data_IF_147887404958
#
_entry.id   IF_147887404958
#
_cell.length_a   1.000
_cell.length_b   1.000
_cell.length_c   1.000
_cell.angle_alpha   90.00
_cell.angle_beta   90.00
_cell.angle_gamma   90.00
#
_symmetry.space_group_name_H-M   'P 1'
#
loop_
_entity.id
_entity.type
_entity.pdbx_description
1 polymer ?
2 polymer ?
3 polymer ?
4 non-polymer ?
5 water ?
#
# COMPACT_ATOMS: atom_id res chain seq x y z
N UNK A 1 -7.65 16.22 0.63
CA UNK A 1 -7.06 15.14 1.47
C UNK A 1 -8.06 14.00 1.72
N UNK A 2 -7.71 12.80 1.27
CA UNK A 2 -8.57 11.63 1.46
C UNK A 2 -10.01 11.69 0.93
N UNK A 3 -10.23 12.44 -0.13
CA UNK A 3 -11.58 12.55 -0.70
C UNK A 3 -11.61 12.07 -2.15
N UNK A 4 -12.59 11.24 -2.48
CA UNK A 4 -12.76 10.76 -3.85
C UNK A 4 -13.43 11.92 -4.56
N UNK A 5 -13.08 12.14 -5.82
CA UNK A 5 -13.66 13.28 -6.55
C UNK A 5 -14.31 12.91 -7.88
N UNK A 6 -14.54 11.62 -8.10
CA UNK A 6 -15.17 11.18 -9.33
C UNK A 6 -16.54 10.61 -9.04
N UNK A 7 -17.55 11.06 -9.79
CA UNK A 7 -18.94 10.62 -9.61
C UNK A 7 -19.10 9.11 -9.64
N UNK B 1 -4.18 -8.26 -5.72
CA UNK B 1 -5.41 -8.35 -4.88
C UNK B 1 -6.22 -9.58 -5.24
N UNK B 2 -6.50 -10.42 -4.25
CA UNK B 2 -7.26 -11.65 -4.46
C UNK B 2 -8.67 -11.55 -3.86
N UNK B 3 -9.67 -11.87 -4.66
CA UNK B 3 -11.05 -11.83 -4.19
C UNK B 3 -11.61 -10.43 -4.24
N UNK B 4 -10.97 -9.58 -5.03
CA UNK B 4 -11.42 -8.21 -5.17
C UNK B 4 -12.20 -8.02 -6.45
N UNK B 5 -12.49 -6.76 -6.77
CA UNK B 5 -13.22 -6.43 -7.98
C UNK B 5 -12.53 -5.26 -8.69
N UNK B 6 -12.83 -5.11 -9.97
CA UNK B 6 -12.27 -4.04 -10.79
C UNK B 6 -12.77 -2.69 -10.31
N UNK B 7 -11.87 -1.77 -10.00
CA UNK B 7 -12.26 -0.44 -9.57
C UNK B 7 -12.33 0.45 -10.80
N UNK B 8 -13.14 1.50 -10.74
CA UNK B 8 -13.25 2.42 -11.87
C UNK B 8 -12.34 3.63 -11.69
N UNK B 9 -12.05 4.30 -12.80
CA UNK B 9 -11.19 5.48 -12.81
C UNK B 9 -11.59 6.46 -11.72
N UNK B 10 -10.60 6.95 -10.98
CA UNK B 10 -10.87 7.92 -9.93
C UNK B 10 -11.24 7.36 -8.57
N UNK B 11 -11.51 6.05 -8.51
CA UNK B 11 -11.91 5.41 -7.26
C UNK B 11 -10.90 5.64 -6.15
N UNK B 12 -9.61 5.43 -6.46
CA UNK B 12 -8.55 5.61 -5.47
C UNK B 12 -7.44 6.48 -6.05
N UNK B 13 -7.67 7.80 -6.13
CA UNK B 13 -6.71 8.77 -6.67
C UNK B 13 -5.34 8.88 -5.98
N UNK B 14 -5.18 8.25 -4.82
CA UNK B 14 -3.91 8.29 -4.11
C UNK B 14 -3.08 7.04 -4.31
N UNK B 15 -3.66 6.04 -4.94
CA UNK B 15 -2.95 4.79 -5.21
C UNK B 15 -2.02 4.98 -6.41
N UNK B 16 -0.75 4.62 -6.23
CA UNK B 16 0.20 4.78 -7.30
C UNK B 16 0.99 3.52 -7.62
N UNK B 17 1.35 3.38 -8.89
CA UNK B 17 2.11 2.23 -9.35
C UNK B 17 3.61 2.53 -9.38
N UNK B 18 4.42 1.53 -9.02
CA UNK B 18 5.85 1.68 -9.00
C UNK B 18 6.52 0.73 -9.98
N UNK B 19 7.42 1.28 -10.79
CA UNK B 19 8.15 0.48 -11.76
C UNK B 19 9.64 0.57 -11.50
N UNK B 20 10.29 -0.58 -11.47
CA UNK B 20 11.74 -0.62 -11.30
C UNK B 20 12.23 -1.13 -12.66
N UNK B 21 12.97 -0.28 -13.38
CA UNK B 21 13.46 -0.63 -14.71
C UNK B 21 12.27 -1.00 -15.59
N UNK B 22 11.30 -0.09 -15.63
CA UNK B 22 10.08 -0.23 -16.42
C UNK B 22 9.28 -1.51 -16.20
N UNK B 23 9.40 -2.06 -14.99
CA UNK B 23 8.68 -3.27 -14.60
C UNK B 23 7.84 -2.94 -13.36
N UNK B 24 6.52 -3.04 -13.47
CA UNK B 24 5.63 -2.76 -12.34
C UNK B 24 5.86 -3.81 -11.25
N UNK B 25 6.32 -3.37 -10.08
CA UNK B 25 6.61 -4.31 -8.99
C UNK B 25 5.93 -4.02 -7.64
N UNK B 26 5.44 -2.79 -7.44
CA UNK B 26 4.79 -2.47 -6.18
C UNK B 26 3.82 -1.30 -6.24
N UNK B 27 3.11 -1.10 -5.13
CA UNK B 27 2.17 -0.01 -5.03
C UNK B 27 2.72 0.98 -4.02
N UNK B 28 2.07 2.14 -3.91
CA UNK B 28 2.50 3.16 -2.97
C UNK B 28 1.34 4.11 -2.85
N UNK B 29 1.38 4.99 -1.85
CA UNK B 29 0.30 5.94 -1.65
C UNK B 29 0.83 7.37 -1.64
N UNK B 30 0.13 8.25 -2.35
CA UNK B 30 0.50 9.66 -2.42
C UNK B 30 0.06 10.34 -1.13
N UNK B 31 0.96 11.10 -0.52
CA UNK B 31 0.59 11.82 0.71
C UNK B 31 0.91 13.32 0.65
N UNK B 32 1.46 13.76 -0.48
CA UNK B 32 1.76 15.18 -0.73
C UNK B 32 2.13 15.28 -2.22
N UNK B 33 2.44 16.49 -2.68
CA UNK B 33 2.81 16.67 -4.09
C UNK B 33 4.19 16.09 -4.37
N UNK B 34 4.93 15.77 -3.31
CA UNK B 34 6.30 15.28 -3.46
C UNK B 34 6.63 13.90 -2.92
N UNK B 35 5.89 13.43 -1.92
CA UNK B 35 6.19 12.14 -1.34
C UNK B 35 5.17 11.01 -1.45
N UNK B 36 5.69 9.79 -1.47
CA UNK B 36 4.91 8.57 -1.55
C UNK B 36 5.34 7.67 -0.40
N UNK B 37 4.39 6.97 0.21
CA UNK B 37 4.71 6.02 1.26
C UNK B 37 4.53 4.66 0.61
N UNK B 38 5.50 3.79 0.78
CA UNK B 38 5.44 2.46 0.20
C UNK B 38 6.10 1.49 1.19
N UNK B 39 6.38 0.27 0.74
CA UNK B 39 7.00 -0.74 1.59
C UNK B 39 8.51 -0.81 1.38
N UNK B 40 9.24 -1.02 2.48
CA UNK B 40 10.70 -1.12 2.41
C UNK B 40 11.20 -2.29 1.57
N UNK B 41 10.56 -3.45 1.65
CA UNK B 41 11.05 -4.59 0.88
C UNK B 41 10.86 -4.40 -0.62
N UNK B 42 10.16 -3.33 -0.99
CA UNK B 42 9.96 -3.05 -2.40
C UNK B 42 11.27 -2.46 -2.94
N UNK B 43 11.86 -1.55 -2.18
CA UNK B 43 13.09 -0.89 -2.58
C UNK B 43 14.37 -1.41 -1.92
N UNK B 44 14.26 -2.48 -1.15
CA UNK B 44 15.44 -3.04 -0.49
C UNK B 44 16.44 -3.64 -1.46
N UNK B 45 17.69 -3.18 -1.38
CA UNK B 45 18.73 -3.69 -2.24
C UNK B 45 18.71 -3.10 -3.64
N UNK B 46 17.94 -2.04 -3.81
CA UNK B 46 17.82 -1.36 -5.09
C UNK B 46 17.28 0.04 -4.83
N UNK B 47 17.88 0.69 -3.84
CA UNK B 47 17.48 2.03 -3.41
C UNK B 47 18.58 3.07 -3.65
N UNK B 48 19.79 2.60 -3.95
CA UNK B 48 20.93 3.49 -4.18
C UNK B 48 20.87 4.30 -5.47
N UNK B 49 20.20 3.76 -6.50
CA UNK B 49 20.06 4.48 -7.76
C UNK B 49 18.56 4.76 -7.94
N UNK B 50 18.03 5.75 -7.23
CA UNK B 50 16.61 6.14 -7.28
C UNK B 50 15.95 6.48 -8.62
N UNK B 51 16.72 6.95 -9.58
CA UNK B 51 16.13 7.29 -10.89
C UNK B 51 15.74 6.03 -11.67
N UNK B 52 16.02 4.86 -11.09
CA UNK B 52 15.68 3.61 -11.72
C UNK B 52 14.23 3.25 -11.38
N UNK B 53 13.60 4.08 -10.54
CA UNK B 53 12.21 3.89 -10.13
C UNK B 53 11.25 4.87 -10.76
N UNK B 54 10.12 4.37 -11.24
CA UNK B 54 9.08 5.21 -11.84
C UNK B 54 7.78 5.12 -11.02
N UNK B 55 7.15 6.27 -10.80
CA UNK B 55 5.92 6.35 -10.07
C UNK B 55 4.86 6.79 -11.07
N UNK B 56 3.82 5.98 -11.25
CA UNK B 56 2.75 6.31 -12.21
C UNK B 56 1.48 6.63 -11.44
N UNK B 57 1.04 7.87 -11.52
CA UNK B 57 -0.15 8.31 -10.82
C UNK B 57 -1.40 8.45 -11.70
N UNK B 58 -2.57 8.40 -11.07
CA UNK B 58 -3.80 8.52 -11.82
C UNK B 58 -3.96 7.34 -12.77
N UNK B 59 -3.25 6.25 -12.49
CA UNK B 59 -3.32 5.07 -13.34
C UNK B 59 -4.58 4.24 -13.08
N UNK B 60 -5.04 3.54 -14.13
CA UNK B 60 -6.21 2.70 -14.02
C UNK B 60 -5.86 1.30 -14.54
N UNK B 61 -5.67 1.20 -15.85
CA UNK B 61 -5.31 -0.08 -16.45
C UNK B 61 -3.82 -0.14 -16.76
N UNK B 62 -3.14 -1.10 -16.15
CA UNK B 62 -1.72 -1.29 -16.34
C UNK B 62 -1.35 -1.48 -17.81
N UNK B 63 -2.32 -1.92 -18.60
CA UNK B 63 -2.13 -2.16 -20.02
C UNK B 63 -2.42 -0.91 -20.83
N UNK B 64 -2.78 0.16 -20.12
CA UNK B 64 -3.10 1.44 -20.76
C UNK B 64 -2.48 2.68 -20.08
N UNK B 65 -1.30 3.08 -20.54
CA UNK B 65 -0.64 4.27 -19.98
C UNK B 65 -0.94 5.49 -20.86
N UNK B 66 -1.84 5.34 -21.83
CA UNK B 66 -2.18 6.42 -22.74
C UNK B 66 -3.24 7.41 -22.22
N UNK B 67 -3.97 7.00 -21.18
CA UNK B 67 -5.00 7.90 -20.63
C UNK B 67 -4.42 9.27 -20.29
N UNK B 68 -5.15 10.34 -20.63
CA UNK B 68 -4.74 11.72 -20.37
C UNK B 68 -4.66 12.14 -18.90
N UNK B 69 -5.26 11.38 -18.00
CA UNK B 69 -5.23 11.76 -16.58
C UNK B 69 -4.00 11.26 -15.83
N UNK B 70 -3.21 10.45 -16.50
CA UNK B 70 -2.00 9.89 -15.92
C UNK B 70 -0.87 10.90 -15.89
N UNK B 71 0.08 10.66 -15.00
CA UNK B 71 1.27 11.49 -14.83
C UNK B 71 2.38 10.57 -14.35
N UNK B 72 3.58 10.73 -14.90
CA UNK B 72 4.71 9.91 -14.52
C UNK B 72 5.82 10.77 -13.89
N UNK B 73 6.51 10.20 -12.91
CA UNK B 73 7.58 10.92 -12.23
C UNK B 73 8.70 9.99 -11.88
N UNK B 74 9.93 10.46 -12.01
CA UNK B 74 11.07 9.64 -11.65
C UNK B 74 11.24 9.80 -10.15
N UNK B 75 11.89 8.82 -9.52
CA UNK B 75 12.10 8.90 -8.09
C UNK B 75 13.46 9.54 -7.80
N UNK B 76 13.39 10.69 -7.14
CA UNK B 76 14.52 11.51 -6.73
C UNK B 76 15.33 10.88 -5.59
N UNK B 77 14.62 10.37 -4.59
CA UNK B 77 15.24 9.78 -3.43
C UNK B 77 14.36 8.74 -2.74
N UNK B 78 15.01 7.73 -2.19
CA UNK B 78 14.30 6.67 -1.47
C UNK B 78 14.86 6.64 -0.05
N UNK B 79 13.99 6.79 0.94
CA UNK B 79 14.43 6.77 2.34
C UNK B 79 13.81 5.59 3.06
N UNK B 80 14.55 4.47 3.11
CA UNK B 80 14.06 3.29 3.80
C UNK B 80 13.96 3.57 5.28
N UNK B 81 12.92 3.05 5.93
CA UNK B 81 12.78 3.27 7.35
C UNK B 81 14.05 2.76 8.03
N UNK B 82 14.66 3.61 8.86
CA UNK B 82 15.90 3.31 9.60
C UNK B 82 15.89 2.03 10.41
N UNK B 83 14.71 1.49 10.71
CA UNK B 83 14.67 0.27 11.50
C UNK B 83 14.08 -0.91 10.78
N UNK B 84 14.04 -0.84 9.46
CA UNK B 84 13.54 -1.94 8.66
C UNK B 84 14.37 -3.17 8.93
N UNK B 85 13.72 -4.32 9.08
CA UNK B 85 14.43 -5.56 9.34
C UNK B 85 13.90 -6.66 8.42
N UNK B 86 14.60 -6.89 7.31
CA UNK B 86 14.20 -7.90 6.35
C UNK B 86 13.97 -9.27 6.99
N UNK B 87 14.83 -9.63 7.94
CA UNK B 87 14.70 -10.90 8.62
C UNK B 87 13.40 -10.94 9.44
N UNK B 88 13.12 -9.86 10.15
CA UNK B 88 11.92 -9.77 10.98
C UNK B 88 10.68 -9.25 10.23
N UNK B 89 10.88 -8.77 9.00
CA UNK B 89 9.77 -8.23 8.22
C UNK B 89 9.08 -7.15 9.05
N UNK B 90 9.85 -6.54 9.95
CA UNK B 90 9.33 -5.50 10.84
C UNK B 90 9.68 -4.12 10.30
N UNK B 91 8.76 -3.17 10.47
CA UNK B 91 8.94 -1.80 10.02
C UNK B 91 9.08 -1.70 8.48
N UNK B 92 8.29 -2.52 7.78
CA UNK B 92 8.31 -2.56 6.32
C UNK B 92 7.62 -1.35 5.72
N UNK B 93 8.32 -0.22 5.69
CA UNK B 93 7.75 1.01 5.16
C UNK B 93 8.88 1.93 4.67
N UNK B 94 8.58 2.77 3.69
CA UNK B 94 9.61 3.64 3.14
C UNK B 94 9.08 4.83 2.36
N UNK B 95 9.80 5.94 2.48
CA UNK B 95 9.45 7.17 1.81
C UNK B 95 10.13 7.25 0.43
N UNK B 96 9.42 7.83 -0.53
CA UNK B 96 9.95 7.99 -1.89
C UNK B 96 9.57 9.38 -2.38
N UNK B 97 10.58 10.16 -2.75
CA UNK B 97 10.34 11.51 -3.23
C UNK B 97 10.26 11.55 -4.75
N UNK B 98 9.29 12.30 -5.28
CA UNK B 98 9.12 12.45 -6.72
C UNK B 98 10.04 13.60 -7.17
N UNK B 99 10.89 13.34 -8.16
CA UNK B 99 11.81 14.38 -8.63
C UNK B 99 11.08 15.69 -8.93
N UNK B 100 9.90 15.57 -9.54
CA UNK B 100 9.09 16.72 -9.86
C UNK B 100 7.74 16.56 -9.18
N UNK B 101 7.16 17.68 -8.74
CA UNK B 101 5.86 17.64 -8.09
C UNK B 101 4.78 17.16 -9.05
N UNK B 102 3.65 16.74 -8.50
CA UNK B 102 2.54 16.31 -9.31
C UNK B 102 1.49 17.38 -9.11
N UNK B 103 0.49 17.40 -9.98
CA UNK B 103 -0.59 18.37 -9.89
C UNK B 103 -1.86 17.63 -9.46
N UNK B 104 -2.45 18.05 -8.35
CA UNK B 104 -3.66 17.42 -7.85
C UNK B 104 -4.83 17.57 -8.82
N UNK B 105 -5.39 16.45 -9.25
CA UNK B 105 -6.53 16.44 -10.15
C UNK B 105 -7.59 15.58 -9.49
N UNK B 106 -8.65 15.26 -10.23
CA UNK B 106 -9.71 14.43 -9.67
C UNK B 106 -9.25 12.97 -9.63
N UNK B 107 -8.18 12.68 -10.37
CA UNK B 107 -7.64 11.32 -10.43
C UNK B 107 -6.35 11.17 -9.62
N UNK B 108 -5.82 12.28 -9.13
CA UNK B 108 -4.58 12.28 -8.33
C UNK B 108 -4.76 13.12 -7.07
N UNK B 109 -4.88 12.45 -5.94
CA UNK B 109 -5.07 13.14 -4.68
C UNK B 109 -4.28 12.47 -3.60
N UNK B 110 -3.96 13.21 -2.53
CA UNK B 110 -3.19 12.61 -1.44
C UNK B 110 -4.16 11.95 -0.45
N UNK B 111 -3.74 10.84 0.14
CA UNK B 111 -4.58 10.17 1.13
C UNK B 111 -4.21 10.82 2.47
N UNK B 112 -5.20 10.93 3.36
CA UNK B 112 -4.97 11.52 4.67
C UNK B 112 -4.09 10.61 5.50
N UNK B 113 -3.28 11.20 6.37
CA UNK B 113 -2.43 10.44 7.26
C UNK B 113 -3.19 10.36 8.58
N UNK B 114 -3.24 9.15 9.20
CA UNK B 114 -3.93 8.92 10.46
C UNK B 114 -3.25 9.59 11.66
N UNK B 115 -4.00 9.77 12.75
CA UNK B 115 -3.43 10.36 13.95
C UNK B 115 -2.48 9.30 14.49
N UNK B 116 -1.52 9.73 15.30
CA UNK B 116 -0.54 8.80 15.86
C UNK B 116 -1.16 7.68 16.71
N UNK B 117 -2.22 8.01 17.43
CA UNK B 117 -2.90 7.01 18.26
C UNK B 117 -4.30 6.74 17.74
N UNK B 118 -4.40 6.62 16.42
CA UNK B 118 -5.65 6.35 15.74
C UNK B 118 -5.94 4.86 15.99
N UNK B 119 -7.09 4.57 16.58
CA UNK B 119 -7.45 3.19 16.87
C UNK B 119 -8.15 2.51 15.70
N UNK B 120 -7.67 1.32 15.37
CA UNK B 120 -8.25 0.51 14.31
C UNK B 120 -8.57 -0.84 14.95
N UNK B 121 -9.78 -0.93 15.53
CA UNK B 121 -10.30 -2.13 16.22
C UNK B 121 -10.73 -3.25 15.29
N UNK B 122 -10.64 -4.50 15.77
CA UNK B 122 -11.05 -5.65 14.94
C UNK B 122 -12.53 -5.53 14.54
N UNK B 123 -12.86 -6.01 13.35
CA UNK B 123 -14.23 -5.92 12.88
C UNK B 123 -14.37 -4.69 11.99
N UNK B 124 -13.45 -3.76 12.16
CA UNK B 124 -13.46 -2.56 11.34
C UNK B 124 -13.19 -2.98 9.90
N UNK B 125 -14.10 -2.63 8.99
CA UNK B 125 -13.96 -2.97 7.59
C UNK B 125 -13.19 -1.86 6.88
N UNK B 126 -12.13 -2.23 6.15
CA UNK B 126 -11.31 -1.28 5.42
C UNK B 126 -11.04 -1.75 3.98
N UNK B 127 -10.24 -1.00 3.24
CA UNK B 127 -9.97 -1.36 1.86
C UNK B 127 -8.50 -1.45 1.45
N UNK B 128 -8.23 -2.44 0.60
CA UNK B 128 -6.90 -2.67 0.07
C UNK B 128 -7.03 -2.52 -1.45
N UNK B 129 -5.96 -2.06 -2.09
CA UNK B 129 -5.99 -1.87 -3.53
C UNK B 129 -4.62 -2.12 -4.16
N UNK B 130 -4.61 -2.73 -5.34
CA UNK B 130 -3.36 -3.02 -6.02
C UNK B 130 -3.53 -3.72 -7.36
N UNK B 131 -2.40 -3.86 -8.06
CA UNK B 131 -2.35 -4.50 -9.37
C UNK B 131 -1.65 -5.85 -9.27
N UNK B 132 -1.39 -6.28 -8.04
CA UNK B 132 -0.71 -7.56 -7.82
C UNK B 132 -1.47 -8.81 -8.25
N UNK B 133 -0.93 -9.96 -7.85
CA UNK B 133 -1.51 -11.26 -8.18
C UNK B 133 -2.99 -11.35 -7.81
N UNK B 134 -3.77 -11.99 -8.69
CA UNK B 134 -5.20 -12.16 -8.49
C UNK B 134 -5.49 -13.42 -7.65
N UNK B 135 -4.47 -14.26 -7.56
CA UNK B 135 -4.48 -15.51 -6.79
C UNK B 135 -3.01 -15.72 -6.45
N UNK B 136 -2.71 -16.50 -5.42
CA UNK B 136 -1.32 -16.74 -5.06
C UNK B 136 -0.51 -17.37 -6.20
N UNK B 137 0.66 -16.80 -6.45
CA UNK B 137 1.56 -17.26 -7.50
C UNK B 137 0.94 -17.15 -8.89
N UNK B 138 -0.14 -16.40 -8.98
CA UNK B 138 -0.82 -16.22 -10.26
C UNK B 138 -0.37 -14.97 -10.97
N UNK B 139 -1.14 -14.58 -11.98
CA UNK B 139 -0.83 -13.38 -12.75
C UNK B 139 -1.34 -12.13 -12.05
N UNK B 140 -0.65 -11.01 -12.29
CA UNK B 140 -1.03 -9.74 -11.70
C UNK B 140 -2.24 -9.21 -12.45
N UNK B 141 -2.87 -8.16 -11.91
CA UNK B 141 -4.05 -7.58 -12.54
C UNK B 141 -3.74 -6.52 -13.59
N UNK B 142 -4.77 -6.12 -14.31
CA UNK B 142 -4.64 -5.08 -15.33
C UNK B 142 -5.40 -3.89 -14.76
N UNK B 143 -6.70 -4.08 -14.56
CA UNK B 143 -7.57 -3.05 -14.00
C UNK B 143 -7.19 -3.00 -12.53
N UNK B 144 -7.09 -1.81 -11.95
CA UNK B 144 -6.72 -1.71 -10.52
C UNK B 144 -7.74 -2.45 -9.66
N UNK B 145 -7.26 -3.43 -8.90
CA UNK B 145 -8.14 -4.20 -8.04
C UNK B 145 -8.34 -3.51 -6.69
N UNK B 146 -9.53 -3.71 -6.12
CA UNK B 146 -9.86 -3.17 -4.81
C UNK B 146 -10.55 -4.28 -4.05
N UNK B 147 -10.57 -4.19 -2.73
CA UNK B 147 -11.20 -5.21 -1.90
C UNK B 147 -11.41 -4.65 -0.51
N UNK B 148 -12.40 -5.20 0.19
CA UNK B 148 -12.68 -4.79 1.56
C UNK B 148 -12.23 -5.95 2.44
N UNK B 149 -11.60 -5.62 3.56
CA UNK B 149 -11.14 -6.61 4.51
C UNK B 149 -11.34 -6.09 5.93
N UNK B 150 -11.71 -6.97 6.87
CA UNK B 150 -11.92 -6.56 8.26
C UNK B 150 -10.58 -6.64 9.00
N UNK B 151 -10.34 -5.69 9.89
CA UNK B 151 -9.09 -5.67 10.65
C UNK B 151 -9.13 -6.68 11.78
N UNK B 152 -7.95 -7.14 12.20
CA UNK B 152 -7.85 -8.07 13.31
C UNK B 152 -7.13 -7.36 14.43
N UNK B 153 -7.10 -8.00 15.59
CA UNK B 153 -6.40 -7.48 16.74
C UNK B 153 -5.01 -8.09 16.56
N UNK B 154 -3.97 -7.41 17.00
CA UNK B 154 -2.62 -7.95 16.85
C UNK B 154 -2.52 -9.28 17.61
N UNK B 155 -3.24 -9.35 18.72
CA UNK B 155 -3.24 -10.55 19.54
C UNK B 155 -3.73 -11.71 18.69
N UNK B 156 -4.88 -11.51 18.06
CA UNK B 156 -5.47 -12.53 17.20
C UNK B 156 -4.58 -12.82 15.98
N UNK B 157 -3.95 -11.79 15.41
CA UNK B 157 -3.09 -12.00 14.26
C UNK B 157 -1.88 -12.83 14.63
N UNK B 158 -1.25 -12.49 15.76
CA UNK B 158 -0.08 -13.23 16.22
C UNK B 158 -0.50 -14.70 16.35
N UNK B 159 -1.74 -14.90 16.78
CA UNK B 159 -2.32 -16.21 16.97
C UNK B 159 -2.25 -17.04 15.70
N UNK B 160 -2.79 -16.48 14.62
CA UNK B 160 -2.81 -17.17 13.34
C UNK B 160 -1.48 -17.08 12.60
N UNK B 161 -0.56 -16.27 13.11
CA UNK B 161 0.76 -16.12 12.48
C UNK B 161 1.86 -16.42 13.49
N UNK B 162 1.83 -17.60 14.12
CA UNK B 162 2.85 -17.97 15.11
C UNK B 162 4.27 -17.99 14.55
N UNK B 163 4.41 -18.24 13.25
CA UNK B 163 5.71 -18.31 12.60
C UNK B 163 6.35 -16.95 12.38
N UNK B 164 5.73 -15.90 12.91
CA UNK B 164 6.27 -14.55 12.77
C UNK B 164 6.07 -13.80 14.07
N UNK B 165 6.75 -12.67 14.18
CA UNK B 165 6.64 -11.84 15.36
C UNK B 165 5.80 -10.62 15.03
N UNK B 166 4.50 -10.70 15.29
CA UNK B 166 3.61 -9.59 15.03
C UNK B 166 3.95 -8.48 16.03
N UNK B 167 4.65 -7.46 15.55
CA UNK B 167 5.06 -6.34 16.38
C UNK B 167 3.94 -5.31 16.48
N UNK B 168 4.12 -4.31 17.32
CA UNK B 168 3.11 -3.27 17.48
C UNK B 168 3.12 -2.31 16.28
N UNK B 169 4.03 -2.56 15.35
CA UNK B 169 4.13 -1.70 14.17
C UNK B 169 3.47 -2.37 12.98
N UNK B 170 2.74 -3.44 13.26
CA UNK B 170 2.03 -4.15 12.24
C UNK B 170 0.55 -4.11 12.59
N UNK B 171 -0.29 -4.33 11.59
CA UNK B 171 -1.72 -4.38 11.75
C UNK B 171 -2.12 -5.42 10.72
N UNK B 172 -3.08 -6.27 11.05
CA UNK B 172 -3.47 -7.30 10.12
C UNK B 172 -4.93 -7.22 9.75
N UNK B 173 -5.27 -7.80 8.61
CA UNK B 173 -6.63 -7.79 8.13
C UNK B 173 -6.88 -9.04 7.30
N UNK B 174 -8.15 -9.44 7.22
CA UNK B 174 -8.49 -10.62 6.46
C UNK B 174 -9.67 -11.37 7.07
N UNK B 175 -10.27 -12.26 6.28
CA UNK B 175 -11.41 -13.05 6.73
C UNK B 175 -10.95 -14.39 7.29
N UNK B 176 -11.67 -14.86 8.29
CA UNK B 176 -11.37 -16.14 8.91
C UNK B 176 -11.41 -17.26 7.85
N UNK B 177 -12.35 -17.17 6.93
CA UNK B 177 -12.50 -18.16 5.88
C UNK B 177 -11.62 -17.83 4.68
N UNK B 178 -10.88 -16.74 4.77
CA UNK B 178 -10.01 -16.34 3.68
C UNK B 178 -10.78 -15.81 2.47
N UNK B 179 -10.16 -15.91 1.29
CA UNK B 179 -10.83 -15.46 0.08
C UNK B 179 -10.38 -14.09 -0.41
N UNK B 180 -10.27 -13.12 0.50
CA UNK B 180 -9.88 -11.76 0.13
C UNK B 180 -8.59 -11.39 0.84
N UNK B 181 -7.61 -10.90 0.09
CA UNK B 181 -6.33 -10.53 0.69
C UNK B 181 -5.40 -9.85 -0.31
N UNK B 182 -4.42 -9.13 0.23
CA UNK B 182 -3.42 -8.47 -0.61
C UNK B 182 -2.42 -9.56 -0.99
N UNK B 183 -1.90 -9.49 -2.21
CA UNK B 183 -0.97 -10.51 -2.68
C UNK B 183 0.30 -9.89 -3.27
N UNK B 184 1.20 -10.74 -3.76
CA UNK B 184 2.45 -10.28 -4.37
C UNK B 184 2.12 -9.17 -5.36
N UNK B 185 2.95 -8.12 -5.40
CA UNK B 185 2.70 -7.03 -6.32
C UNK B 185 1.86 -5.92 -5.73
N UNK B 186 1.35 -6.14 -4.52
CA UNK B 186 0.53 -5.13 -3.84
C UNK B 186 1.30 -4.44 -2.72
N UNK B 187 2.45 -4.98 -2.35
CA UNK B 187 3.26 -4.39 -1.29
C UNK B 187 3.53 -2.93 -1.59
N UNK B 188 3.46 -2.09 -0.56
CA UNK B 188 3.68 -0.67 -0.75
C UNK B 188 2.33 0.00 -0.90
N UNK B 189 1.36 -0.76 -1.41
CA UNK B 189 0.01 -0.25 -1.59
C UNK B 189 -0.65 -0.01 -0.24
N UNK B 190 -1.73 0.77 -0.19
CA UNK B 190 -2.44 1.09 1.05
C UNK B 190 -3.46 0.10 1.59
N UNK B 191 -3.83 0.35 2.83
CA UNK B 191 -4.85 -0.36 3.57
C UNK B 191 -5.52 0.89 4.10
N UNK B 192 -6.65 1.25 3.51
CA UNK B 192 -7.30 2.47 3.94
C UNK B 192 -8.63 2.27 4.65
N UNK B 193 -8.90 3.20 5.56
CA UNK B 193 -10.10 3.18 6.35
C UNK B 193 -10.73 4.55 6.26
N UNK B 194 -12.01 4.59 5.94
CA UNK B 194 -12.67 5.88 5.83
C UNK B 194 -13.12 6.29 7.22
N UNK B 195 -12.72 7.47 7.64
CA UNK B 195 -13.09 7.97 8.96
C UNK B 195 -13.87 9.25 8.74
N UNK B 196 -15.18 9.11 8.54
CA UNK B 196 -16.05 10.26 8.36
C UNK B 196 -15.79 11.03 7.08
N UNK B 197 -16.15 10.39 5.97
CA UNK B 197 -16.00 10.97 4.65
C UNK B 197 -14.56 10.99 4.15
N UNK B 198 -13.60 10.99 5.08
CA UNK B 198 -12.18 11.01 4.74
C UNK B 198 -11.45 9.67 4.85
N UNK B 199 -10.65 9.34 3.83
CA UNK B 199 -9.88 8.09 3.86
C UNK B 199 -8.51 8.32 4.48
N UNK B 200 -8.11 7.40 5.36
CA UNK B 200 -6.85 7.48 6.09
C UNK B 200 -5.96 6.33 5.68
N UNK B 201 -4.65 6.55 5.70
CA UNK B 201 -3.73 5.49 5.38
C UNK B 201 -3.50 4.73 6.68
N UNK B 202 -4.09 3.55 6.76
CA UNK B 202 -3.99 2.71 7.94
C UNK B 202 -2.75 1.83 7.92
N UNK B 203 -2.55 1.13 6.81
CA UNK B 203 -1.41 0.26 6.70
C UNK B 203 -0.74 0.32 5.34
N UNK B 204 0.31 -0.48 5.20
CA UNK B 204 1.07 -0.56 3.97
C UNK B 204 1.27 -2.05 3.72
N UNK B 205 0.65 -2.57 2.68
CA UNK B 205 0.75 -3.99 2.34
C UNK B 205 2.20 -4.44 2.51
N UNK B 206 2.43 -5.35 3.46
CA UNK B 206 3.77 -5.82 3.75
C UNK B 206 4.06 -7.29 3.46
N UNK B 207 3.43 -8.19 4.20
CA UNK B 207 3.68 -9.62 4.01
C UNK B 207 2.57 -10.53 4.55
N UNK B 208 2.81 -11.83 4.46
CA UNK B 208 1.86 -12.82 4.95
C UNK B 208 2.08 -14.17 4.31
N UNK B 209 1.61 -15.22 4.97
CA UNK B 209 1.76 -16.58 4.44
C UNK B 209 0.82 -16.75 3.26
N UNK B 210 1.37 -16.74 2.05
CA UNK B 210 0.55 -16.88 0.86
C UNK B 210 -0.53 -15.80 0.83
N UNK B 211 -1.63 -16.07 0.15
CA UNK B 211 -2.70 -15.07 0.04
C UNK B 211 -4.11 -15.67 0.01
N UNK B 212 -5.05 -14.97 0.62
CA UNK B 212 -6.44 -15.38 0.66
C UNK B 212 -6.71 -16.67 1.46
N UNK B 213 -5.69 -17.19 2.12
CA UNK B 213 -5.85 -18.41 2.90
C UNK B 213 -6.60 -18.11 4.19
N UNK B 214 -7.45 -19.05 4.61
CA UNK B 214 -8.23 -18.87 5.84
C UNK B 214 -7.32 -18.85 7.06
N UNK B 215 -7.67 -18.00 8.04
CA UNK B 215 -6.89 -17.90 9.26
C UNK B 215 -5.41 -17.59 8.99
N UNK B 216 -5.18 -16.87 7.89
CA UNK B 216 -3.84 -16.45 7.48
C UNK B 216 -4.03 -15.02 6.97
N UNK B 217 -4.18 -14.07 7.90
CA UNK B 217 -4.38 -12.66 7.56
C UNK B 217 -3.17 -11.98 6.93
N UNK B 218 -3.45 -11.00 6.08
CA UNK B 218 -2.38 -10.26 5.45
C UNK B 218 -1.85 -9.27 6.46
N UNK B 219 -0.52 -9.16 6.52
CA UNK B 219 0.13 -8.25 7.46
C UNK B 219 0.48 -6.92 6.77
N UNK B 220 0.32 -5.83 7.50
CA UNK B 220 0.60 -4.51 6.97
C UNK B 220 1.36 -3.72 8.01
N UNK B 221 2.14 -2.75 7.53
CA UNK B 221 2.88 -1.89 8.43
C UNK B 221 1.82 -0.91 8.99
N UNK B 222 1.70 -0.85 10.31
CA UNK B 222 0.73 0.02 10.98
C UNK B 222 1.17 1.48 10.92
N UNK B 223 0.61 2.21 9.97
CA UNK B 223 0.95 3.61 9.75
C UNK B 223 0.86 4.58 10.93
N UNK B 224 -0.13 4.41 11.82
CA UNK B 224 -0.19 5.36 12.95
C UNK B 224 1.13 5.37 13.73
N UNK B 225 1.80 4.22 13.73
CA UNK B 225 3.08 4.04 14.42
C UNK B 225 4.27 4.68 13.71
N UNK B 226 4.02 5.30 12.55
CA UNK B 226 5.07 5.94 11.79
C UNK B 226 4.64 7.31 11.33
N UNK B 227 3.41 7.68 11.69
CA UNK B 227 2.84 8.94 11.28
C UNK B 227 3.71 10.20 11.47
N UNK B 228 4.54 10.21 12.50
CA UNK B 228 5.38 11.39 12.75
C UNK B 228 6.62 11.38 11.85
N UNK B 229 7.26 10.22 11.75
CA UNK B 229 8.42 10.07 10.91
C UNK B 229 8.07 10.48 9.48
N UNK B 230 6.88 10.10 9.04
CA UNK B 230 6.40 10.42 7.70
C UNK B 230 6.17 11.91 7.53
N UNK B 231 5.38 12.49 8.41
CA UNK B 231 5.07 13.92 8.36
C UNK B 231 6.28 14.82 8.46
N UNK B 232 7.42 14.27 8.84
CA UNK B 232 8.62 15.08 8.97
C UNK B 232 9.21 15.36 7.59
N UNK B 233 8.92 14.47 6.64
CA UNK B 233 9.41 14.64 5.27
C UNK B 233 8.52 15.60 4.48
N UNK B 234 7.27 15.72 4.89
CA UNK B 234 6.29 16.54 4.19
C UNK B 234 6.71 17.94 3.77
N UNK B 235 7.39 17.97 2.62
CA UNK B 235 7.93 19.16 1.94
C UNK B 235 9.44 19.03 1.72
N UNK C 3 10.07 -13.68 -0.76
CA UNK C 3 9.76 -14.58 0.41
C UNK C 3 8.25 -14.59 0.62
N UNK C 4 7.84 -14.29 1.84
CA UNK C 4 6.43 -14.21 2.18
C UNK C 4 6.10 -12.74 1.92
N UNK C 5 7.15 -11.94 1.76
CA UNK C 5 7.01 -10.50 1.52
C UNK C 5 6.16 -10.19 0.31
N UNK C 6 5.38 -9.12 0.39
CA UNK C 6 4.54 -8.73 -0.72
C UNK C 6 5.07 -7.48 -1.40
X LIG D 1 5.05 10.63 18.82
X LIG E 1 8.85 18.97 -1.54
#
# INVERSE_FOLDING_TARGET
CGKKLVTQEVSPK
IVGGSDSREGAWPWVVALYFDDQQVCGASLVSRDWLVSAAHCVYGRNMEPSKWKAVLGLHMASNLTSPQIETRLIDQIVINPHYNKRRKNNDIAMMHLEMKVNYTDYIQPICLPEENQVFPPGRICSIAGWGALIYQGSTADVLQEADVPLLSNEKCQQQMPEYNITENMVCAGYEAGGVDSCQGDSGGPLMCQENNRWLLAGVTSFGYQCALPNRPGVYARVPRFTEWIQSFLH
VDDDDXX
ZN ZN
ZN ZN
#
